data_IF_457129744011
#
_entry.id   IF_457129744011
#
_cell.length_a   1.000
_cell.length_b   1.000
_cell.length_c   1.000
_cell.angle_alpha   90.00
_cell.angle_beta   90.00
_cell.angle_gamma   90.00
#
_symmetry.space_group_name_H-M   'P 1'
#
loop_
_entity.id
_entity.type
_entity.pdbx_description
1 polymer ?
#
# COMPACT_ATOMS: atom_id res chain seq x y z
N UNK A 1 15.65 -29.87 17.88
CA UNK A 1 14.77 -28.79 18.20
C UNK A 1 13.91 -27.66 19.03
N UNK A 2 13.63 -26.52 18.64
CA UNK A 2 13.84 -25.99 19.53
C UNK A 2 13.21 -25.26 20.89
N UNK A 3 12.88 -25.59 21.72
CA UNK A 3 11.93 -25.02 22.95
C UNK A 3 12.07 -23.19 22.95
N UNK A 4 12.65 -22.44 22.33
CA UNK A 4 12.92 -21.53 22.38
C UNK A 4 11.52 -20.63 21.32
N UNK A 5 10.67 -21.30 20.80
CA UNK A 5 9.88 -20.21 19.40
C UNK A 5 7.94 -20.31 20.67
N UNK A 6 8.25 -21.52 21.66
CA UNK A 6 7.14 -21.57 22.36
C UNK A 6 7.22 -20.35 23.62
N UNK A 7 7.91 -19.73 23.58
CA UNK A 7 8.06 -18.43 24.86
C UNK A 7 7.48 -17.34 24.21
N UNK A 8 7.64 -17.01 23.03
CA UNK A 8 7.07 -15.69 21.82
C UNK A 8 6.22 -15.67 21.93
N UNK A 9 5.22 -16.74 21.73
CA UNK A 9 3.54 -16.72 21.27
C UNK A 9 2.80 -16.34 22.70
N UNK A 10 3.27 -16.83 23.82
CA UNK A 10 2.42 -16.11 24.82
C UNK A 10 2.90 -15.16 25.25
N UNK A 11 3.18 -14.03 24.78
CA UNK A 11 3.74 -13.25 25.27
C UNK A 11 2.91 -11.71 24.03
N UNK A 12 2.82 -12.62 23.06
CA UNK A 12 1.77 -11.40 22.47
C UNK A 12 0.60 -11.81 22.37
N UNK A 13 -0.02 -12.97 22.90
CA UNK A 13 -1.32 -12.64 23.21
C UNK A 13 -1.81 -12.31 24.70
N UNK A 14 -0.43 -12.11 25.51
CA UNK A 14 -1.25 -11.56 26.97
C UNK A 14 -1.19 -10.12 26.85
N UNK A 15 -0.35 -9.26 25.94
CA UNK A 15 -0.05 -7.52 25.39
C UNK A 15 -1.65 -7.26 24.97
N UNK A 16 -2.05 -7.84 24.40
CA UNK A 16 -3.61 -7.45 23.59
C UNK A 16 -4.74 -7.20 24.53
N UNK A 17 -4.50 -7.95 26.09
CA UNK A 17 -5.85 -7.72 26.89
C UNK A 17 -5.47 -7.12 28.15
N UNK A 18 -4.55 -6.57 28.29
CA UNK A 18 -4.39 -5.73 29.14
C UNK A 18 -3.26 -4.36 29.30
N UNK A 19 -4.19 -3.05 28.88
CA UNK A 19 -3.27 -2.06 29.12
C UNK A 19 -2.28 -1.61 29.23
N UNK A 20 -1.33 -2.42 29.20
CA UNK A 20 0.11 -1.76 29.39
C UNK A 20 0.94 -1.97 28.61
N UNK A 21 0.50 -0.75 27.67
CA UNK A 21 2.09 -0.04 26.87
C UNK A 21 3.20 -0.10 27.55
N UNK A 22 3.37 0.30 28.54
CA UNK A 22 4.33 0.69 29.31
C UNK A 22 5.43 0.26 29.87
N UNK A 23 5.11 -1.34 30.01
CA UNK A 23 5.89 -1.84 30.67
C UNK A 23 7.04 -2.86 30.02
N UNK A 24 6.86 -2.86 28.51
CA UNK A 24 7.52 -2.98 27.77
C UNK A 24 9.27 -2.36 26.72
N UNK A 25 8.57 -0.90 26.98
CA UNK A 25 9.35 0.05 26.66
C UNK A 25 10.54 0.46 27.85
N UNK A 26 10.46 -0.39 28.85
CA UNK A 26 11.00 -0.29 29.81
C UNK A 26 12.25 -1.48 30.00
N UNK A 27 12.38 -2.75 29.53
CA UNK A 27 12.91 -3.27 29.14
C UNK A 27 14.14 -3.95 28.34
N UNK A 28 14.28 -2.75 27.57
CA UNK A 28 14.91 -2.62 26.08
C UNK A 28 15.94 -1.03 27.15
N UNK A 29 17.06 -1.06 27.15
CA UNK A 29 17.60 -0.22 27.71
C UNK A 29 18.37 0.59 26.55
N UNK A 30 17.18 1.44 25.85
CA UNK A 30 17.11 2.42 24.93
C UNK A 30 18.07 3.96 25.56
N UNK A 31 18.27 3.75 27.02
CA UNK A 31 19.13 4.65 27.64
C UNK A 31 20.81 4.36 27.41
N UNK A 32 20.88 4.41 25.81
CA UNK A 32 22.25 5.05 25.93
C UNK A 32 22.74 6.67 26.07
N UNK A 33 23.25 6.57 26.92
CA UNK A 33 23.61 8.05 26.95
C UNK A 33 24.48 8.29 25.76
N UNK A 34 24.22 8.23 24.73
CA UNK A 34 24.38 9.61 23.33
C UNK A 34 24.43 10.83 23.66
N UNK A 35 25.51 11.35 23.99
CA UNK A 35 25.71 12.69 24.07
C UNK A 35 25.03 13.26 22.72
N UNK A 36 24.25 14.21 22.72
CA UNK A 36 23.42 14.65 21.31
C UNK A 36 23.99 14.64 20.48
N UNK A 37 23.67 14.26 19.15
CA UNK A 37 24.37 14.63 17.61
C UNK A 37 25.65 13.70 17.62
N UNK A 38 25.93 12.49 18.17
CA UNK A 38 26.73 11.11 18.10
C UNK A 38 26.05 10.12 17.56
N UNK A 39 26.23 9.23 16.48
CA UNK A 39 25.94 8.05 16.19
C UNK A 39 26.06 6.98 17.49
N UNK A 40 25.55 6.40 17.52
CA UNK A 40 26.21 5.25 18.26
C UNK A 40 26.79 3.96 17.15
N UNK A 41 28.02 3.92 17.64
CA UNK A 41 28.79 2.91 16.80
C UNK A 41 28.39 1.50 16.60
N UNK A 42 27.37 1.30 17.12
CA UNK A 42 26.57 0.05 17.22
C UNK A 42 25.48 -0.26 15.85
N UNK A 43 24.75 1.10 15.81
CA UNK A 43 24.06 0.77 15.00
C UNK A 43 24.87 0.83 13.29
N UNK A 44 23.65 -0.17 13.05
CA UNK A 44 23.82 -0.74 11.77
C UNK A 44 23.40 0.07 10.37
N UNK A 45 21.98 0.89 10.94
CA UNK A 45 21.82 2.08 9.96
C UNK A 45 21.73 3.19 10.54
N UNK A 46 21.82 4.60 10.02
CA UNK A 46 21.81 5.75 10.69
C UNK A 46 21.70 6.70 9.25
N UNK A 47 21.30 7.63 9.46
CA UNK A 47 21.23 9.06 8.47
C UNK A 47 20.77 10.46 9.20
N UNK A 48 20.47 11.40 8.84
CA UNK A 48 19.98 12.48 8.76
C UNK A 48 18.58 12.98 8.07
N UNK A 49 17.68 13.44 8.24
CA UNK A 49 16.86 13.91 7.56
C UNK A 49 16.30 15.19 7.70
N UNK A 50 16.39 15.94 6.52
CA UNK A 50 16.70 17.99 6.38
C UNK A 50 15.87 18.03 5.16
N UNK A 51 15.23 19.89 5.24
CA UNK A 51 14.26 20.23 4.35
C UNK A 51 15.54 20.38 3.42
N UNK A 52 14.65 21.10 2.21
CA UNK A 52 15.56 21.78 0.97
C UNK A 52 16.69 22.53 1.40
N UNK A 53 16.25 23.22 2.63
CA UNK A 53 17.17 24.62 2.91
C UNK A 53 18.04 24.00 4.03
N UNK A 54 18.37 22.70 4.08
CA UNK A 54 18.92 22.08 4.92
C UNK A 54 18.55 22.02 6.55
N UNK A 55 17.72 22.49 6.91
CA UNK A 55 17.13 22.72 8.48
C UNK A 55 16.83 20.99 8.60
N UNK A 56 17.41 20.76 9.67
CA UNK A 56 17.01 19.38 10.27
C UNK A 56 15.32 19.48 10.38
N UNK A 57 14.85 17.93 10.18
CA UNK A 57 13.37 17.89 10.36
C UNK A 57 13.25 16.54 11.41
N UNK A 58 12.69 17.05 12.90
CA UNK A 58 12.54 16.45 13.57
C UNK A 58 10.92 15.07 13.41
N UNK A 59 11.05 14.33 14.40
CA UNK A 59 9.33 13.45 14.55
C UNK A 59 9.69 12.95 12.82
N UNK A 60 10.56 12.60 12.35
CA UNK A 60 10.46 11.79 10.63
C UNK A 60 10.61 10.33 11.42
N UNK A 61 9.22 9.32 10.53
CA UNK A 61 9.01 8.08 10.83
C UNK A 61 10.80 7.33 10.13
N UNK A 62 11.61 6.82 10.48
CA UNK A 62 12.83 6.44 9.16
C UNK A 62 12.14 4.68 9.62
N UNK A 63 12.36 3.53 9.11
CA UNK A 63 11.85 2.22 9.02
C UNK A 63 12.94 1.58 7.95
N UNK A 64 13.18 0.34 8.58
CA UNK A 64 14.04 -0.59 7.57
C UNK A 64 13.08 -1.65 7.15
N UNK A 65 11.72 -1.85 7.26
CA UNK A 65 10.79 -2.57 7.36
C UNK A 65 10.41 -3.53 8.15
N UNK A 66 11.44 -3.17 9.68
CA UNK A 66 11.09 -4.26 10.62
C UNK A 66 10.72 -3.25 12.21
N UNK A 67 11.92 -2.22 11.92
CA UNK A 67 12.16 -1.45 13.32
C UNK A 67 11.67 -0.13 12.50
N UNK A 68 10.97 0.76 13.38
CA UNK A 68 11.00 2.25 13.27
C UNK A 68 11.32 3.14 14.16
N UNK A 69 11.89 4.05 13.91
CA UNK A 69 12.56 5.46 14.78
C UNK A 69 11.96 6.33 14.68
N UNK A 70 12.56 7.59 15.26
CA UNK A 70 11.77 9.15 15.02
C UNK A 70 13.32 9.78 15.04
N UNK A 71 13.32 10.03 14.15
CA UNK A 71 14.50 12.00 13.94
C UNK A 71 14.36 12.58 15.31
N UNK A 72 15.06 12.76 15.99
CA UNK A 72 15.93 13.71 16.83
C UNK A 72 15.53 15.21 16.70
N UNK A 73 15.65 16.04 17.74
CA UNK A 73 15.86 18.07 16.98
C UNK A 73 16.99 18.22 15.86
N UNK A 74 17.62 17.34 15.81
CA UNK A 74 18.75 17.51 15.18
C UNK A 74 18.91 17.07 13.79
N UNK A 75 17.39 16.17 13.60
CA UNK A 75 17.11 15.69 12.32
C UNK A 75 18.15 14.21 12.30
N UNK A 76 18.62 13.65 13.27
CA UNK A 76 19.58 12.62 13.34
C UNK A 76 18.61 11.14 13.30
N UNK A 77 18.80 10.04 13.02
CA UNK A 77 18.39 8.71 13.32
C UNK A 77 19.12 7.73 13.29
N UNK A 78 18.62 6.91 13.82
CA UNK A 78 19.57 5.17 13.94
C UNK A 78 18.88 4.07 14.00
N UNK A 79 19.23 2.92 13.35
CA UNK A 79 18.12 1.76 13.72
C UNK A 79 19.73 0.76 14.23
N UNK A 80 19.47 -0.52 15.02
CA UNK A 80 20.38 -1.68 15.05
C UNK A 80 19.58 -3.15 14.50
N UNK A 81 19.84 -2.85 13.05
CA UNK A 81 19.37 -3.78 12.61
C UNK A 81 20.32 -4.95 11.78
N UNK A 82 19.93 -6.31 12.04
CA UNK A 82 20.79 -6.78 10.82
C UNK A 82 20.76 -6.58 9.54
N UNK A 83 21.68 -6.34 8.81
CA UNK A 83 21.80 -5.87 7.11
C UNK A 83 21.71 -7.02 6.69
N UNK A 84 21.96 -7.64 6.77
CA UNK A 84 21.72 -9.72 6.15
C UNK A 84 20.30 -9.67 5.99
N UNK A 85 19.55 -9.22 6.16
CA UNK A 85 17.90 -8.73 6.76
C UNK A 85 17.45 -8.15 5.72
N UNK A 86 18.03 -6.83 5.92
CA UNK A 86 17.13 -5.70 5.46
C UNK A 86 17.81 -4.91 4.06
N UNK A 87 16.79 -5.11 2.85
CA UNK A 87 16.81 -4.42 1.88
C UNK A 87 16.79 -3.04 1.89
N UNK A 88 15.86 -2.21 2.88
CA UNK A 88 15.47 -0.67 2.30
C UNK A 88 15.80 0.02 3.77
N UNK A 89 16.02 1.04 3.83
CA UNK A 89 15.31 1.77 4.37
C UNK A 89 14.57 3.15 3.96
N UNK A 90 13.97 3.44 4.56
CA UNK A 90 13.00 4.20 3.86
C UNK A 90 12.14 5.40 4.78
N UNK A 91 11.91 6.70 4.61
CA UNK A 91 11.05 7.78 5.46
C UNK A 91 9.70 7.51 4.84
N UNK A 92 8.73 7.59 5.88
CA UNK A 92 7.44 7.69 6.24
C UNK A 92 7.34 9.69 6.15
N UNK A 93 7.26 9.81 4.63
CA UNK A 93 7.06 11.48 4.51
C UNK A 93 5.79 12.40 5.26
N UNK A 94 6.38 13.16 6.04
CA UNK A 94 5.75 13.85 6.85
C UNK A 94 4.56 14.53 6.03
N UNK A 95 3.42 14.65 6.49
CA UNK A 95 2.56 16.18 6.08
C UNK A 95 3.05 16.94 5.90
N UNK A 96 2.67 18.34 4.81
CA UNK A 96 3.80 19.65 4.60
C UNK A 96 4.59 19.24 3.85
N UNK A 97 5.60 17.66 3.64
CA UNK A 97 6.47 17.76 2.54
C UNK A 97 5.75 17.09 1.43
N UNK A 98 6.51 17.58 0.29
CA UNK A 98 6.58 16.70 -1.03
C UNK A 98 6.79 15.73 -1.11
N UNK A 99 6.14 14.49 -2.11
CA UNK A 99 6.86 13.20 -2.18
C UNK A 99 7.45 13.13 -3.31
N UNK A 100 8.87 13.06 -3.01
CA UNK A 100 9.53 12.96 -4.17
C UNK A 100 9.15 11.72 -5.28
N UNK A 101 9.33 11.98 -6.45
CA UNK A 101 9.00 11.12 -7.74
C UNK A 101 10.19 11.12 -9.00
N UNK A 102 10.61 9.95 -9.52
CA UNK A 102 10.89 10.15 -10.42
C UNK A 102 10.51 8.70 -11.08
N UNK A 103 9.93 9.33 -12.62
CA UNK A 103 9.19 9.11 -13.93
C UNK A 103 7.61 8.07 -13.07
N UNK A 104 7.13 8.55 -12.14
CA UNK A 104 5.92 8.53 -11.61
C UNK A 104 6.13 7.50 -10.38
N UNK A 105 7.68 6.65 -9.85
CA UNK A 105 7.78 6.03 -8.69
C UNK A 105 8.42 6.96 -7.82
N UNK A 106 7.41 6.90 -6.48
CA UNK A 106 7.97 7.63 -5.37
C UNK A 106 9.41 7.50 -4.82
N UNK A 107 9.94 8.33 -4.07
CA UNK A 107 11.41 8.69 -3.83
C UNK A 107 11.50 8.25 -2.24
N UNK A 108 11.32 7.77 -1.52
CA UNK A 108 11.27 7.82 -0.06
C UNK A 108 12.23 6.67 0.57
N UNK A 109 12.56 5.91 -0.19
CA UNK A 109 13.44 4.85 0.24
C UNK A 109 15.15 5.03 -0.53
N UNK A 110 15.69 4.05 0.44
CA UNK A 110 17.14 3.51 0.18
C UNK A 110 17.59 2.34 -0.06
N UNK A 111 17.92 1.78 -1.10
CA UNK A 111 17.99 0.11 -1.35
C UNK A 111 19.72 0.25 -0.35
N UNK A 112 19.98 -0.44 0.50
CA UNK A 112 20.91 -1.09 1.58
C UNK A 112 21.93 -2.02 0.35
N UNK A 113 22.94 -1.40 0.58
CA UNK A 113 24.11 -2.17 -0.44
C UNK A 113 24.20 -3.29 0.30
N UNK A 114 24.13 -4.89 -0.66
CA UNK A 114 24.86 -5.92 0.14
C UNK A 114 26.41 -5.99 0.63
N UNK A 115 26.18 -7.13 1.78
CA UNK A 115 27.49 -7.18 2.69
C UNK A 115 27.86 -5.76 3.30
N UNK A 116 27.42 -5.35 3.70
CA UNK A 116 27.55 -3.96 4.30
C UNK A 116 27.42 -4.24 5.88
N UNK A 117 27.81 -3.72 7.04
CA UNK A 117 28.08 -3.66 8.35
C UNK A 117 27.37 -2.58 8.80
N UNK A 118 27.46 -1.52 8.36
CA UNK A 118 26.89 -0.32 8.46
C UNK A 118 26.34 0.45 7.48
N UNK A 119 25.32 0.92 6.94
CA UNK A 119 24.98 2.16 5.71
C UNK A 119 24.31 3.36 6.43
N UNK A 120 25.10 4.06 5.95
CA UNK A 120 24.59 5.92 6.33
C UNK A 120 23.15 6.30 5.13
N UNK A 121 22.00 6.15 5.93
CA UNK A 121 21.40 7.10 4.34
C UNK A 121 20.54 8.47 5.25
N UNK A 122 20.97 9.12 3.73
CA UNK A 122 20.20 10.74 4.64
C UNK A 122 19.36 11.39 3.52
N UNK A 123 18.18 11.52 4.04
CA UNK A 123 17.01 12.29 3.49
C UNK A 123 17.02 13.52 3.38
N UNK A 124 16.41 14.35 2.15
CA UNK A 124 16.26 15.63 1.79
C UNK A 124 14.92 15.52 1.29
N UNK A 125 13.53 16.34 1.76
CA UNK A 125 12.54 16.42 1.93
C UNK A 125 12.22 17.62 1.50
N UNK A 126 11.59 18.03 -0.05
CA UNK A 126 11.17 19.48 -0.28
C UNK A 126 9.93 19.45 0.40
N UNK A 127 9.63 21.28 1.06
CA UNK A 127 8.88 21.66 1.96
C UNK A 127 7.94 21.85 1.19
N UNK A 128 6.07 21.44 1.47
CA UNK A 128 5.05 22.08 0.52
C UNK A 128 4.58 23.34 0.70
N UNK A 129 4.53 24.00 -0.46
CA UNK A 129 3.42 25.21 -0.15
C UNK A 129 1.90 24.95 0.29
N UNK A 130 1.30 25.32 1.59
CA UNK A 130 0.26 25.22 1.73
C UNK A 130 0.18 23.85 2.33
N UNK A 131 -0.78 24.06 3.51
CA UNK A 131 -1.12 22.62 4.11
C UNK A 131 -1.39 21.08 4.04
N UNK A 132 -1.37 21.29 2.75
CA UNK A 132 -1.59 19.61 1.82
C UNK A 132 -2.48 18.97 1.81
N UNK A 133 -3.66 19.52 2.82
CA UNK A 133 -5.15 18.78 3.49
C UNK A 133 -5.56 18.39 1.97
N UNK A 134 -5.47 19.06 1.20
CA UNK A 134 -6.51 19.21 -0.54
C UNK A 134 -5.96 18.48 -1.32
N UNK A 135 -6.02 17.25 -1.90
CA UNK A 135 -5.40 16.54 -2.81
C UNK A 135 -6.46 15.35 -3.36
N UNK A 136 -6.03 14.93 -5.07
CA UNK A 136 -6.69 14.08 -5.30
C UNK A 136 -5.93 12.90 -5.46
N UNK A 137 -6.67 11.81 -5.73
CA UNK A 137 -6.04 10.27 -5.39
C UNK A 137 -6.52 9.75 -6.94
N UNK A 138 -6.10 8.87 -8.02
CA UNK A 138 -6.50 8.44 -8.99
C UNK A 138 -5.91 6.97 -8.39
N UNK A 139 -6.96 5.97 -8.07
CA UNK A 139 -7.12 4.91 -7.95
C UNK A 139 -7.45 3.51 -8.55
N UNK A 140 -6.66 3.21 -9.10
CA UNK A 140 -6.40 1.87 -10.30
C UNK A 140 -6.13 0.33 -9.20
N UNK A 141 -6.61 -0.71 -9.84
CA UNK A 141 -6.53 -1.49 -8.73
C UNK A 141 -6.53 -2.99 -9.92
N UNK A 142 -5.68 -4.27 -10.58
CA UNK A 142 -5.57 -4.97 -11.31
C UNK A 142 -5.26 -4.64 -12.48
N UNK A 143 -3.93 -3.93 -13.09
CA UNK A 143 -3.77 -3.67 -14.30
C UNK A 143 -3.75 -5.09 -14.99
N UNK A 144 -2.87 -6.01 -14.38
CA UNK A 144 -2.63 -7.20 -14.82
C UNK A 144 -1.65 -7.52 -16.48
N UNK A 145 -0.73 -6.85 -16.99
CA UNK A 145 -0.59 -6.33 -18.23
C UNK A 145 0.30 -8.10 -18.25
N UNK A 146 -0.32 -8.85 -19.43
CA UNK A 146 0.02 -10.41 -19.86
C UNK A 146 1.29 -10.30 -20.78
N UNK A 147 0.73 -10.02 -21.75
CA UNK A 147 2.00 -9.83 -23.17
C UNK A 147 1.84 -9.05 -24.03
N UNK A 148 2.74 -8.20 -25.16
CA UNK A 148 2.73 -7.15 -26.04
C UNK A 148 2.09 -8.02 -27.27
N UNK A 149 2.30 -8.92 -27.41
CA UNK A 149 2.23 -9.84 -28.60
C UNK A 149 0.63 -10.33 -28.77
N UNK A 150 0.02 -10.26 -29.21
CA UNK A 150 -1.43 -10.92 -30.27
C UNK A 150 -0.63 -12.31 -30.50
N UNK A 151 -0.51 -12.88 -29.51
CA UNK A 151 -0.54 -14.57 -29.37
C UNK A 151 -1.58 -15.19 -29.97
N UNK A 152 -1.76 -16.53 -30.40
CA UNK A 152 -2.38 -17.36 -30.61
C UNK A 152 -3.33 -17.30 -29.53
N UNK A 153 -4.15 -16.51 -28.70
CA UNK A 153 -5.06 -16.58 -27.81
C UNK A 153 -6.16 -15.35 -28.53
N UNK A 154 -6.99 -16.02 -29.43
CA UNK A 154 -7.92 -15.53 -29.82
C UNK A 154 -9.01 -14.50 -28.75
N UNK A 155 -8.55 -14.74 -27.23
CA UNK A 155 -9.26 -13.98 -26.04
C UNK A 155 -8.27 -12.65 -25.26
N UNK A 156 -7.46 -12.94 -25.56
CA UNK A 156 -6.13 -11.99 -25.18
C UNK A 156 -6.34 -10.68 -25.53
N UNK A 157 -6.80 -9.82 -25.35
CA UNK A 157 -6.53 -8.65 -25.38
C UNK A 157 -5.45 -8.11 -25.11
N UNK A 158 -4.42 -7.27 -26.47
CA UNK A 158 -3.44 -6.31 -25.64
C UNK A 158 -3.34 -5.46 -24.72
N UNK A 159 -3.44 -6.59 -23.15
CA UNK A 159 -3.82 -6.10 -21.82
C UNK A 159 -2.70 -4.48 -21.50
N UNK A 160 -1.48 -4.47 -22.39
CA UNK A 160 -0.12 -3.34 -22.34
C UNK A 160 -0.85 -2.02 -23.22
N UNK A 161 -2.05 -1.96 -24.33
CA UNK A 161 -2.35 -1.11 -25.28
C UNK A 161 -3.54 -0.42 -24.04
N UNK A 162 -4.19 -1.30 -23.57
CA UNK A 162 -5.23 -1.14 -22.86
C UNK A 162 -4.54 -0.16 -21.50
N UNK A 163 -3.73 -0.84 -20.79
CA UNK A 163 -2.76 -0.43 -19.49
C UNK A 163 -2.64 1.40 -20.37
N UNK A 164 -1.99 1.17 -21.60
CA UNK A 164 -1.36 3.01 -21.79
C UNK A 164 -2.27 4.05 -22.28
N UNK A 165 -3.49 3.20 -22.77
CA UNK A 165 -4.84 3.96 -22.71
C UNK A 165 -5.30 4.68 -21.51
N UNK A 166 -5.20 3.87 -20.50
CA UNK A 166 -5.56 4.23 -18.94
C UNK A 166 -4.07 4.91 -18.22
N UNK A 167 -3.50 4.68 -18.89
CA UNK A 167 -2.36 5.50 -18.46
C UNK A 167 -2.04 7.25 -18.58
N UNK A 168 -2.27 7.50 -20.63
CA UNK A 168 -3.14 8.60 -20.91
C UNK A 168 -4.21 8.95 -20.58
N UNK A 169 -5.36 8.79 -19.57
CA UNK A 169 -6.62 8.96 -19.48
C UNK A 169 -6.00 10.02 -18.26
N UNK A 170 -4.99 9.31 -17.20
CA UNK A 170 -5.11 9.24 -16.10
C UNK A 170 -4.08 10.89 -16.09
N UNK A 171 -3.25 10.61 -17.00
CA UNK A 171 -2.69 12.30 -17.62
C UNK A 171 -3.12 13.23 -17.74
N UNK A 172 -4.07 12.93 -18.63
CA UNK A 172 -4.97 14.15 -19.09
C UNK A 172 -6.00 14.44 -17.84
N UNK A 173 -6.29 13.54 -17.31
CA UNK A 173 -7.24 14.22 -16.11
C UNK A 173 -6.63 14.68 -15.38
N UNK A 174 -5.40 14.08 -14.59
CA UNK A 174 -4.50 15.05 -13.63
C UNK A 174 -4.00 16.57 -14.31
N UNK A 175 -3.35 16.68 -15.27
CA UNK A 175 -3.80 17.99 -16.15
C UNK A 175 -4.49 19.04 -15.84
N UNK A 176 -6.18 18.38 -15.94
CA UNK A 176 -6.63 19.01 -15.49
C UNK A 176 -7.21 19.87 -13.72
N UNK A 177 -6.33 19.47 -13.03
CA UNK A 177 -6.59 19.23 -11.63
C UNK A 177 -4.92 20.26 -11.29
N UNK A 178 -5.24 21.85 -11.15
CA UNK A 178 -4.17 22.87 -11.18
C UNK A 178 -3.97 23.26 -9.88
N UNK A 179 -5.46 23.30 -9.11
CA UNK A 179 -5.62 23.70 -8.00
C UNK A 179 -5.29 23.12 -6.23
N UNK A 180 -4.73 21.67 -6.78
CA UNK A 180 -4.24 20.50 -5.44
C UNK A 180 -3.12 19.72 -6.01
N UNK A 181 -2.49 19.38 -5.35
CA UNK A 181 -1.54 17.92 -5.57
C UNK A 181 -2.42 17.15 -6.13
N UNK A 182 -1.97 16.36 -7.52
CA UNK A 182 -2.58 14.77 -7.39
C UNK A 182 -1.33 13.73 -7.12
N UNK A 183 -1.84 12.55 -6.20
CA UNK A 183 -1.17 11.34 -6.80
C UNK A 183 -2.13 10.47 -7.38
N UNK A 184 -1.47 9.06 -7.18
CA UNK A 184 -1.78 7.97 -7.50
C UNK A 184 -1.54 6.59 -6.92
N UNK A 185 -2.72 5.61 -6.26
CA UNK A 185 -2.94 4.35 -5.57
C UNK A 185 -2.47 2.95 -6.96
N UNK A 186 -2.10 1.86 -7.26
CA UNK A 186 -2.42 1.25 -7.47
C UNK A 186 -2.50 -0.09 -6.59
N UNK A 187 -3.33 -0.83 -6.51
CA UNK A 187 -3.81 -2.02 -5.28
C UNK A 187 -3.32 -3.27 -6.23
N UNK A 188 -2.41 -2.97 -6.32
CA UNK A 188 -1.72 -4.67 -6.71
C UNK A 188 -2.21 -5.49 -8.27
N UNK A 189 -1.32 -6.71 -8.32
CA UNK A 189 -0.95 -7.42 -9.90
C UNK A 189 -1.29 -6.24 -11.32
N UNK A 190 0.05 -5.81 -10.94
CA UNK A 190 0.39 -4.73 -12.01
C UNK A 190 1.18 -5.97 -13.29
N UNK A 191 1.44 -6.90 -12.50
CA UNK A 191 1.64 -7.87 -14.55
C UNK A 191 1.18 -9.21 -13.78
N UNK A 192 1.08 -9.72 -14.69
CA UNK A 192 0.01 -11.40 -14.46
C UNK A 192 1.00 -12.68 -14.76
N UNK A 193 2.15 -12.70 -13.63
CA UNK A 193 2.87 -14.03 -13.47
C UNK A 193 3.92 -13.80 -14.61
N UNK A 194 4.20 -12.65 -14.80
CA UNK A 194 5.32 -12.17 -16.14
C UNK A 194 6.31 -11.19 -15.92
N UNK A 195 7.43 -11.97 -15.44
CA UNK A 195 8.31 -10.66 -14.56
C UNK A 195 9.03 -9.78 -15.61
N UNK A 196 9.29 -10.32 -16.87
CA UNK A 196 10.03 -9.31 -17.57
C UNK A 196 8.47 -8.49 -18.40
N UNK A 197 7.81 -8.09 -18.00
CA UNK A 197 6.49 -6.79 -18.13
C UNK A 197 6.72 -5.65 -16.84
N UNK A 198 8.03 -5.45 -16.19
CA UNK A 198 8.23 -4.83 -15.42
C UNK A 198 8.52 -3.27 -15.87
N UNK A 199 9.11 -3.83 -17.08
CA UNK A 199 9.95 -2.70 -17.58
C UNK A 199 8.44 -1.74 -18.26
N UNK A 200 7.52 -2.76 -19.45
CA UNK A 200 6.96 -2.15 -19.50
C UNK A 200 5.50 -1.51 -18.86
N UNK A 201 5.35 -2.06 -17.59
CA UNK A 201 4.57 -1.00 -16.57
C UNK A 201 5.02 0.40 -16.17
N UNK A 202 6.34 -0.05 -15.73
CA UNK A 202 6.90 1.58 -15.29
C UNK A 202 7.05 2.33 -16.80
N UNK A 203 7.38 1.68 -17.98
CA UNK A 203 7.71 3.19 -19.20
C UNK A 203 6.28 3.34 -19.37
N UNK A 204 5.05 2.54 -18.72
CA UNK A 204 3.82 3.63 -18.52
C UNK A 204 3.52 4.71 -17.75
N UNK A 205 4.24 4.10 -16.62
CA UNK A 205 4.63 5.34 -15.64
C UNK A 205 5.39 6.84 -16.02
N UNK A 206 6.05 6.78 -16.99
CA UNK A 206 7.58 7.51 -16.94
C UNK A 206 7.13 9.01 -17.47
N UNK A 207 5.72 9.13 -17.74
CA UNK A 207 5.29 10.74 -18.11
C UNK A 207 4.72 11.11 -16.89
N UNK A 208 4.31 10.12 -15.68
CA UNK A 208 3.54 10.79 -14.95
C UNK A 208 4.13 11.79 -14.09
N UNK A 209 3.29 13.19 -14.17
CA UNK A 209 3.74 14.54 -13.08
C UNK A 209 3.48 14.22 -12.14
N UNK A 210 3.03 12.81 -11.13
CA UNK A 210 2.74 12.58 -9.74
C UNK A 210 2.95 11.43 -9.50
N UNK A 211 3.77 11.18 -8.14
CA UNK A 211 3.77 10.11 -7.72
C UNK A 211 2.68 8.99 -7.41
N UNK A 212 2.69 7.59 -8.07
CA UNK A 212 2.26 6.83 -8.17
C UNK A 212 2.76 5.44 -6.89
N UNK A 213 2.36 5.21 -5.71
CA UNK A 213 2.02 4.23 -4.59
C UNK A 213 1.37 3.34 -4.73
N UNK A 214 2.28 1.92 -4.84
CA UNK A 214 1.79 0.52 -5.36
C UNK A 214 2.11 -0.26 -3.86
N UNK A 215 0.75 -1.41 -4.02
CA UNK A 215 1.00 -2.30 -2.83
C UNK A 215 1.43 -3.50 -4.47
N UNK A 216 1.56 -4.68 -3.67
CA UNK A 216 2.04 -5.56 -4.27
C UNK A 216 0.90 -6.59 -4.69
N UNK A 217 0.63 -7.45 -5.80
CA UNK A 217 -0.58 -8.20 -6.03
C UNK A 217 0.51 -9.51 -5.90
N UNK A 218 -1.18 -10.92 -5.99
CA UNK A 218 -0.36 -12.39 -5.97
C UNK A 218 0.28 -12.51 -7.06
N UNK A 219 -0.18 -12.17 -8.15
CA UNK A 219 0.64 -11.81 -9.94
C UNK A 219 1.46 -11.35 -9.47
N UNK A 220 2.07 -10.48 -8.90
CA UNK A 220 3.46 -9.50 -8.93
C UNK A 220 4.56 -10.23 -8.28
N UNK A 221 4.22 -11.02 -7.44
CA UNK A 221 5.01 -12.35 -7.07
C UNK A 221 5.83 -13.14 -7.46
N UNK A 222 6.86 -13.22 -7.87
CA UNK A 222 7.52 -14.71 -8.59
C UNK A 222 6.86 -16.08 -8.19
N UNK A 223 5.97 -16.58 -8.69
CA UNK A 223 5.28 -17.67 -8.63
C UNK A 223 6.29 -19.10 -8.08
N UNK A 224 7.31 -19.38 -7.82
CA UNK A 224 8.44 -20.41 -7.67
C UNK A 224 9.55 -20.00 -6.96
N UNK A 225 9.30 -18.99 -6.29
CA UNK A 225 10.39 -18.33 -5.16
C UNK A 225 10.67 -19.32 -4.16
N UNK A 226 12.07 -20.22 -3.56
CA UNK A 226 12.12 -20.76 -2.86
C UNK A 226 11.46 -20.34 -1.79
N UNK A 227 11.29 -18.95 -1.26
CA UNK A 227 10.32 -18.68 -0.40
C UNK A 227 9.83 -16.68 -0.48
N UNK A 228 8.73 -16.78 0.50
CA UNK A 228 8.17 -15.46 0.29
C UNK A 228 9.45 -14.58 0.27
N UNK A 229 10.20 -14.51 1.17
CA UNK A 229 11.20 -13.17 1.17
C UNK A 229 11.71 -13.42 -0.38
N UNK A 230 12.30 -14.06 -1.30
CA UNK A 230 12.73 -13.94 -2.26
C UNK A 230 11.07 -14.12 -3.66
N UNK A 231 10.14 -14.35 -3.21
CA UNK A 231 9.13 -13.44 -4.52
C UNK A 231 8.70 -12.51 -4.77
N UNK A 232 9.24 -11.71 -3.81
CA UNK A 232 9.07 -10.18 -3.75
C UNK A 232 9.65 -9.50 -4.63
N UNK A 233 11.15 -9.95 -5.29
CA UNK A 233 12.30 -9.05 -5.52
C UNK A 233 12.31 -8.70 -6.66
N UNK A 234 11.32 -9.15 -7.70
CA UNK A 234 11.26 -8.04 -8.93
C UNK A 234 10.48 -7.20 -8.62
N UNK A 235 9.32 -6.84 -7.92
CA UNK A 235 8.73 -6.14 -7.19
C UNK A 235 9.66 -4.79 -6.79
N UNK A 236 10.61 -5.28 -5.85
CA UNK A 236 11.23 -4.34 -4.98
C UNK A 236 12.35 -3.76 -5.66
N UNK A 237 12.73 -4.29 -7.26
CA UNK A 237 13.72 -3.66 -8.14
C UNK A 237 13.14 -2.84 -8.40
N UNK A 238 11.80 -2.50 -9.07
CA UNK A 238 11.63 -2.00 -9.78
C UNK A 238 10.44 -0.46 -8.87
N UNK A 239 10.01 -1.07 -7.98
CA UNK A 239 9.34 0.19 -6.63
C UNK A 239 9.77 0.49 -5.40
N UNK A 240 10.48 -0.38 -5.19
CA UNK A 240 11.08 -0.51 -3.70
C UNK A 240 10.43 -1.37 -2.58
N UNK A 241 9.87 -0.97 -1.27
CA UNK A 241 9.56 -2.09 -0.11
C UNK A 241 8.33 -1.90 -0.26
N UNK A 242 8.06 -3.21 0.06
CA UNK A 242 6.54 -3.77 -0.01
C UNK A 242 5.62 -3.23 1.04
N UNK A 243 6.35 -3.21 2.18
CA UNK A 243 5.26 -2.78 3.74
C UNK A 243 5.97 -1.33 3.64
N UNK A 244 5.29 -0.12 3.73
CA UNK A 244 5.79 1.43 4.33
C UNK A 244 4.53 2.69 4.48
N UNK A 245 4.72 3.53 4.68
CA UNK A 245 3.68 4.30 5.00
C UNK A 245 3.68 6.16 4.59
N UNK A 246 2.65 6.82 4.55
CA UNK A 246 3.29 7.98 4.16
C UNK A 246 1.85 8.85 4.71
N UNK A 247 2.19 10.48 4.94
CA UNK A 247 1.23 11.14 5.48
C UNK A 247 1.01 12.33 4.46
N UNK A 248 -0.23 12.25 4.05
CA UNK A 248 -0.68 13.09 3.25
C UNK A 248 -1.94 14.19 3.53
N UNK A 249 -2.03 15.54 4.08
CA UNK A 249 -2.59 16.32 5.31
C UNK A 249 -2.80 15.17 6.20
N UNK A 250 -4.24 15.17 6.97
CA UNK A 250 -4.61 14.50 7.65
C UNK A 250 -5.00 13.38 8.17
N UNK A 251 -4.58 12.29 6.70
CA UNK A 251 -4.78 10.61 6.23
C UNK A 251 -3.27 10.12 6.54
N UNK A 252 -3.07 9.26 7.30
CA UNK A 252 -2.15 8.07 7.28
C UNK A 252 -2.45 7.19 6.39
N UNK A 253 -1.80 6.66 5.13
CA UNK A 253 -1.60 5.85 4.10
C UNK A 253 -0.84 4.49 4.92
N UNK A 254 -1.16 3.85 4.38
CA UNK A 254 -0.28 2.35 5.08
C UNK A 254 -0.71 1.61 3.85
N UNK A 255 0.83 1.08 3.60
CA UNK A 255 0.78 0.17 2.20
C UNK A 255 1.06 -1.23 2.53
N UNK A 256 0.63 -2.12 2.02
CA UNK A 256 0.81 -3.58 2.85
C UNK A 256 0.95 -4.75 1.92
N UNK A 257 1.90 -5.39 2.21
CA UNK A 257 2.19 -7.17 1.76
C UNK A 257 1.22 -7.42 2.19
N UNK A 258 0.06 -8.33 2.02
CA UNK A 258 -0.82 -9.05 2.43
C UNK A 258 -1.25 -10.39 1.90
N UNK A 259 -0.13 -10.67 0.56
CA UNK A 259 -0.23 -11.68 0.41
C UNK A 259 1.10 -12.64 0.67
N UNK A 260 1.47 -14.02 1.27
CA UNK A 260 2.41 -14.68 1.56
C UNK A 260 2.18 -15.60 0.90
N UNK A 261 3.58 -16.02 -0.06
CA UNK A 261 3.75 -16.90 -0.87
C UNK A 261 3.95 -18.29 -0.08
N UNK A 262 3.32 -19.22 -0.62
CA UNK A 262 3.78 -20.88 0.31
C UNK A 262 5.55 -20.51 -0.20
N UNK A 263 5.75 -21.34 1.14
CA UNK A 263 7.32 -22.15 0.72
C UNK A 263 6.91 -23.88 -0.37
N UNK A 264 7.69 -23.26 -1.64
CA UNK A 264 7.15 -24.04 -2.29
C UNK A 264 8.92 -25.31 -2.63
N UNK A 265 9.75 -25.00 -1.53
CA UNK A 265 10.55 -26.21 -1.65
C UNK A 265 9.40 -27.70 -1.07
N UNK A 266 8.52 -28.04 -0.57
CA UNK A 266 7.63 -29.20 -0.47
C UNK A 266 6.68 -28.73 -1.45
N UNK A 267 6.56 -27.91 -2.52
CA UNK A 267 5.68 -28.50 -3.16
C UNK A 267 5.39 -28.89 -4.47
N UNK A 268 4.22 -30.23 -4.80
CA UNK A 268 4.28 -30.41 -6.18
C UNK A 268 3.87 -29.62 -7.15
N UNK A 269 4.03 -29.94 -8.55
CA UNK A 269 3.79 -28.72 -9.47
C UNK A 269 2.18 -28.26 -10.04
N UNK A 270 1.48 -28.89 -9.21
CA UNK A 270 0.32 -28.59 -8.97
C UNK A 270 0.19 -27.71 -8.21
N UNK A 271 0.63 -26.94 -7.41
CA UNK A 271 0.53 -26.38 -6.27
C UNK A 271 1.70 -24.41 -6.47
N UNK A 272 1.97 -25.28 -7.34
CA UNK A 272 2.84 -23.24 -8.13
C UNK A 272 1.73 -22.42 -7.75
N UNK A 273 1.93 -21.09 -7.26
CA UNK A 273 1.46 -20.05 -7.33
C UNK A 273 0.46 -20.09 -5.78
N UNK A 274 0.38 -21.04 -4.99
CA UNK A 274 -0.21 -20.81 -3.76
C UNK A 274 -0.01 -20.00 -2.59
N UNK A 275 -0.53 -19.53 -2.17
CA UNK A 275 -0.64 -18.51 -1.72
C UNK A 275 -1.34 -18.44 -0.40
N UNK A 276 -1.53 -17.64 1.23
CA UNK A 276 -2.32 -17.13 2.13
C UNK A 276 -2.32 -15.78 1.50
N UNK A 277 -4.04 -15.42 2.71
CA UNK A 277 -4.39 -13.78 2.79
C UNK A 277 -3.90 -13.38 3.99
N UNK A 278 -3.39 -12.11 3.86
CA UNK A 278 -3.02 -11.47 5.57
C UNK A 278 -1.53 -11.41 5.55
N UNK A 279 -1.13 -10.47 6.66
CA UNK A 279 0.53 -10.41 7.03
C UNK A 279 1.53 -11.74 7.70
N UNK A 280 2.28 -10.71 6.89
CA UNK A 280 3.25 -12.12 7.29
C UNK A 280 3.52 -11.38 8.85
N UNK A 281 4.38 -12.90 9.93
CA UNK A 281 4.80 -11.75 11.15
C UNK A 281 5.45 -11.14 10.88
N UNK A 282 6.75 -11.08 10.42
CA UNK A 282 7.60 -9.90 9.95
C UNK A 282 6.34 -8.75 9.58
N UNK A 283 5.61 -8.41 8.70
CA UNK A 283 4.84 -7.59 8.42
C UNK A 283 4.01 -6.80 9.54
N UNK A 284 3.22 -8.01 10.40
CA UNK A 284 2.61 -7.46 11.61
C UNK A 284 3.64 -6.65 12.74
N UNK A 285 4.69 -7.57 12.88
CA UNK A 285 5.62 -6.80 13.82
C UNK A 285 6.18 -4.81 13.40
N UNK A 286 6.83 -5.40 12.22
CA UNK A 286 6.94 -3.70 11.65
C UNK A 286 4.97 -2.92 11.88
N UNK A 287 4.04 -3.03 11.46
CA UNK A 287 3.22 -2.86 11.52
C UNK A 287 2.77 -2.23 12.87
N UNK A 288 2.90 -3.54 14.14
CA UNK A 288 3.16 -2.40 15.20
C UNK A 288 3.59 -1.64 15.49
N UNK A 289 5.38 -1.56 15.38
CA UNK A 289 6.08 -0.50 15.76
C UNK A 289 5.55 1.19 15.31
N UNK A 290 5.54 0.82 13.32
CA UNK A 290 5.22 2.17 13.23
C UNK A 290 4.05 2.68 13.36
N UNK A 291 2.97 1.70 14.08
CA UNK A 291 1.72 2.46 14.49
C UNK A 291 1.80 3.13 15.70
N UNK A 292 3.06 2.69 16.43
CA UNK A 292 2.99 3.10 18.53
C UNK A 292 3.51 4.67 18.04
N UNK A 293 3.95 5.06 16.61
CA UNK A 293 4.31 6.35 16.61
C UNK A 293 3.00 7.39 16.27
N UNK A 294 2.14 6.55 15.18
CA UNK A 294 1.14 7.59 14.66
C UNK A 294 -0.48 7.86 15.75
N UNK A 295 -0.63 8.97 15.62
CA UNK A 295 -1.71 9.53 16.31
C UNK A 295 -3.06 8.96 16.10
N UNK A 296 -3.62 8.01 17.26
CA UNK A 296 -5.03 7.75 17.08
C UNK A 296 -6.11 8.74 16.53
N UNK A 297 -5.86 9.99 16.49
CA UNK A 297 -7.12 10.81 15.97
C UNK A 297 -6.96 10.77 14.70
N UNK A 298 -5.79 10.22 13.97
CA UNK A 298 -5.48 9.96 12.21
C UNK A 298 -6.71 9.02 11.71
N UNK A 299 -7.40 9.36 10.43
CA UNK A 299 -7.46 8.75 9.86
C UNK A 299 -7.01 7.67 8.61
N UNK A 300 -6.56 6.40 9.15
CA UNK A 300 -6.05 5.47 8.34
C UNK A 300 -6.54 5.39 7.02
N UNK A 301 -5.72 5.14 5.79
CA UNK A 301 -6.18 4.77 4.59
C UNK A 301 -4.99 3.52 4.34
N UNK A 302 -6.12 2.00 4.76
CA UNK A 302 -5.04 1.02 4.80
C UNK A 302 -5.01 0.08 3.66
N UNK A 303 -4.20 0.32 2.71
CA UNK A 303 -3.85 -0.59 1.62
C UNK A 303 -3.05 -1.70 1.27
N UNK A 304 -4.00 -2.83 0.69
CA UNK A 304 -3.80 -4.17 0.77
C UNK A 304 -4.12 -4.69 -0.64
N UNK A 305 -3.71 -5.64 -1.64
CA UNK A 305 -4.28 -6.52 -2.71
C UNK A 305 -5.55 -6.98 -1.95
N UNK A 306 -5.65 -7.81 -1.31
CA UNK A 306 -6.50 -8.95 -1.07
C UNK A 306 -7.23 -7.76 0.52
N UNK A 307 -8.85 -8.41 0.45
CA UNK A 307 -9.37 -7.20 1.59
C UNK A 307 -8.89 -7.55 2.98
N UNK A 308 -8.71 -6.79 3.91
CA UNK A 308 -8.61 -7.21 5.63
C UNK A 308 -9.68 -7.61 6.14
N UNK A 309 -10.80 -6.78 5.47
CA UNK A 309 -12.27 -6.94 6.07
C UNK A 309 -13.45 -7.21 5.44
N UNK A 310 -13.49 -9.08 5.44
CA UNK A 310 -15.12 -9.69 4.72
C UNK A 310 -16.28 -9.71 4.94
N UNK A 311 -17.12 -9.80 4.07
CA UNK A 311 -18.33 -9.26 4.14
C UNK A 311 -18.86 -9.87 5.52
N UNK A 312 -20.06 -9.13 5.75
CA UNK A 312 -20.94 -9.20 7.25
C UNK A 312 -20.98 -10.89 7.17
N UNK A 313 -21.10 -11.39 8.47
CA UNK A 313 -21.23 -12.75 8.65
C UNK A 313 -19.63 -13.72 8.66
N UNK A 314 -18.72 -12.98 7.94
CA UNK A 314 -17.56 -13.72 8.16
C UNK A 314 -16.54 -12.94 9.00
N UNK A 315 -15.73 -14.13 9.77
CA UNK A 315 -14.93 -13.88 10.30
C UNK A 315 -13.30 -13.93 9.88
N UNK A 316 -12.88 -12.61 9.52
CA UNK A 316 -11.32 -12.65 9.05
C UNK A 316 -10.34 -13.59 9.91
N UNK A 317 -10.23 -13.73 11.09
CA UNK A 317 -9.36 -14.62 12.11
C UNK A 317 -9.33 -15.50 12.04
N UNK A 318 -10.51 -16.04 11.06
CA UNK A 318 -10.72 -17.72 11.04
C UNK A 318 -9.60 -18.34 9.66
N UNK A 319 -9.51 -17.50 8.50
CA UNK A 319 -9.10 -17.69 7.69
C UNK A 319 -7.92 -17.32 7.02
N UNK A 320 -7.40 -15.53 7.52
CA UNK A 320 -6.48 -15.05 6.84
C UNK A 320 -5.51 -15.00 7.99
N UNK A 321 -4.43 -14.62 7.68
CA UNK A 321 -2.92 -14.94 8.58
C UNK A 321 -2.88 -13.97 9.57
N UNK A 322 -3.36 -14.00 10.49
CA UNK A 322 -2.79 -12.49 11.66
C UNK A 322 -3.75 -11.65 11.44
N UNK A 323 -5.10 -11.94 11.23
CA UNK A 323 -6.42 -11.42 10.56
C UNK A 323 -6.92 -10.61 12.06
N UNK A 324 -7.13 -11.26 13.02
CA UNK A 324 -7.41 -10.54 14.00
C UNK A 324 -6.45 -9.34 14.66
N UNK A 325 -5.33 -9.74 14.41
CA UNK A 325 -4.06 -8.71 15.19
C UNK A 325 -4.59 -7.52 14.64
N UNK A 326 -3.80 -7.14 12.78
CA UNK A 326 -3.72 -6.27 12.57
C UNK A 326 -5.11 -5.63 12.28
N UNK A 327 -6.53 -6.09 12.40
CA UNK A 327 -7.71 -5.17 12.23
C UNK A 327 -7.81 -4.85 13.66
N UNK A 328 -7.46 -5.02 15.23
CA UNK A 328 -7.36 -4.81 16.02
C UNK A 328 -6.63 -3.84 16.16
N UNK A 329 -5.60 -3.61 15.35
CA UNK A 329 -4.93 -2.70 15.61
C UNK A 329 -5.44 -1.62 14.76
N UNK A 330 -5.92 -1.63 13.68
CA UNK A 330 -6.98 -0.59 12.33
C UNK A 330 -7.59 0.00 13.53
N UNK A 331 -8.50 -0.81 14.21
CA UNK A 331 -9.50 -0.34 14.91
C UNK A 331 -9.20 0.49 15.69
N UNK A 332 -8.02 1.08 16.49
CA UNK A 332 -8.01 1.98 17.29
C UNK A 332 -7.68 3.24 17.03
N UNK A 333 -7.99 3.26 15.12
CA UNK A 333 -7.81 4.70 15.16
C UNK A 333 -9.40 5.55 14.93
N UNK A 334 -9.34 6.72 14.91
CA UNK A 334 -10.12 7.58 14.42
C UNK A 334 -11.28 7.05 13.45
N UNK A 335 -10.68 6.65 12.29
CA UNK A 335 -11.72 6.15 11.05
C UNK A 335 -10.63 5.17 10.01
N UNK A 336 -11.24 4.76 9.83
CA UNK A 336 -10.38 3.30 8.53
C UNK A 336 -11.28 3.08 7.66
N UNK A 337 -10.16 3.91 6.51
CA UNK A 337 -10.73 3.07 4.95
C UNK A 337 -9.68 1.77 4.81
N UNK A 338 -10.30 0.86 4.53
CA UNK A 338 -9.50 -0.07 3.55
C UNK A 338 -9.98 -0.19 2.41
N UNK A 339 -8.68 -0.45 1.66
CA UNK A 339 -8.73 -0.43 0.23
C UNK A 339 -8.15 -1.54 -0.81
N UNK A 340 -8.35 -2.44 -1.50
CA UNK A 340 -7.91 -3.38 -2.02
C UNK A 340 -8.45 -3.55 -3.58
N UNK A 341 -8.37 -5.01 -4.39
CA UNK A 341 -8.03 -5.00 -5.70
C UNK A 341 -8.90 -6.72 -5.61
N UNK A 342 -7.62 -7.43 -6.62
CA UNK A 342 -7.63 -8.78 -6.50
C UNK A 342 -9.14 -9.13 -6.81
N UNK A 343 -10.39 -9.04 -6.56
CA UNK A 343 -11.73 -10.00 -6.88
C UNK A 343 -11.75 -9.05 -8.01
N UNK A 344 -11.82 -8.55 -8.81
CA UNK A 344 -12.42 -7.76 -9.84
C UNK A 344 -13.64 -6.92 -10.03
N UNK A 345 -14.16 -6.85 -8.88
CA UNK A 345 -15.76 -6.46 -8.57
C UNK A 345 -15.19 -5.01 -8.16
N UNK A 346 -16.39 -4.15 -8.17
CA UNK A 346 -16.62 -2.74 -7.30
C UNK A 346 -17.36 -3.69 -5.96
N UNK A 347 -16.70 -2.94 -4.85
CA UNK A 347 -17.69 -3.27 -3.74
C UNK A 347 -17.37 -2.32 -2.77
N UNK A 348 -18.25 -1.82 -2.05
CA UNK A 348 -18.28 -1.24 -0.54
C UNK A 348 -18.83 -1.46 0.34
N UNK A 349 -18.31 -1.53 1.22
CA UNK A 349 -18.71 -2.63 2.49
C UNK A 349 -18.23 -0.86 4.33
N UNK A 350 -19.59 -0.51 4.45
CA UNK A 350 -19.41 0.32 5.72
C UNK A 350 -19.73 -0.39 6.88
N UNK A 351 -19.01 -0.93 7.41
CA UNK A 351 -19.07 -2.19 9.00
C UNK A 351 -19.60 -0.76 9.80
N UNK A 352 -19.41 0.46 9.80
CA UNK A 352 -19.42 1.73 10.96
C UNK A 352 -21.02 1.93 10.70
N UNK A 353 -21.77 1.60 9.47
CA UNK A 353 -23.14 1.66 9.63
C UNK A 353 -24.34 0.79 10.18
N UNK A 354 -23.50 -0.68 10.16
CA UNK A 354 -24.15 -1.56 10.86
C UNK A 354 -24.65 -1.54 12.48
N UNK A 355 -26.27 -1.68 12.09
CA UNK A 355 -26.66 -1.51 13.79
C UNK A 355 -26.64 -2.81 14.46
N UNK A 356 -26.52 -3.85 14.22
CA UNK A 356 -27.10 -5.03 14.88
C UNK A 356 -26.02 -5.70 15.48
N UNK A 357 -25.09 -5.11 15.23
CA UNK A 357 -23.70 -5.73 16.18
C UNK A 357 -22.44 -5.02 15.03
N UNK A 358 -21.89 -4.39 15.57
CA UNK A 358 -20.43 -3.07 14.96
C UNK A 358 -19.42 -3.91 15.41
N UNK A 359 -18.96 -5.26 14.57
CA UNK A 359 -17.44 -5.49 14.88
C UNK A 359 -16.55 -4.54 14.90
N UNK A 360 -16.74 -3.68 13.87
CA UNK A 360 -15.77 -2.32 12.92
C UNK A 360 -16.84 -1.41 13.26
N UNK A 361 -16.62 -0.62 14.58
CA UNK A 361 -17.55 0.39 14.11
C UNK A 361 -17.09 1.65 13.46
N UNK A 362 -16.02 1.81 13.03
CA UNK A 362 -15.02 2.83 12.80
C UNK A 362 -14.83 2.23 11.14
N UNK A 363 -15.01 1.49 10.29
CA UNK A 363 -14.52 1.13 9.12
C UNK A 363 -15.09 0.69 8.44
N UNK A 364 -15.13 0.95 6.55
CA UNK A 364 -15.47 1.34 5.41
C UNK A 364 -14.53 0.59 5.17
N UNK A 365 -14.75 -0.52 4.00
CA UNK A 365 -13.88 -1.49 3.34
C UNK A 365 -13.86 -1.35 1.93
N UNK A 366 -13.11 -0.97 0.74
CA UNK A 366 -13.73 -1.14 0.01
C UNK A 366 -12.71 -1.87 -1.41
N UNK A 367 -13.66 -2.52 -2.32
CA UNK A 367 -12.97 -3.16 -3.51
C UNK A 367 -12.79 -2.66 -4.59
N UNK A 368 -11.76 -2.81 -5.51
CA UNK A 368 -12.03 -1.96 -6.62
C UNK A 368 -12.00 -3.14 -8.05
N UNK A 369 -12.87 -2.62 -8.83
CA UNK A 369 -12.55 -3.89 -9.70
C UNK A 369 -11.59 -3.43 -10.88
N UNK A 370 -11.30 -4.54 -11.86
CA UNK A 370 -10.10 -4.50 -12.51
C UNK A 370 -9.72 -3.22 -13.80
N UNK A 371 -8.92 -2.47 -13.26
CA UNK A 371 -8.53 -1.42 -13.93
C UNK A 371 -8.70 -1.15 -15.57
N UNK A 372 -8.47 -2.42 -16.05
CA UNK A 372 -7.86 -2.81 -17.78
C UNK A 372 -9.49 -3.56 -18.17
N UNK A 373 -10.24 -3.87 -17.32
CA UNK A 373 -11.27 -4.62 -17.75
C UNK A 373 -11.17 -5.70 -17.55
N UNK A 374 -11.89 -7.08 -18.27
CA UNK A 374 -12.48 -8.10 -17.86
C UNK A 374 -11.03 -9.49 -18.59
N UNK A 375 -10.28 -9.85 -18.31
CA UNK A 375 -9.58 -11.00 -18.34
C UNK A 375 -10.49 -12.34 -19.50
N UNK A 376 -10.17 -12.16 -21.01
CA UNK A 376 -10.23 -12.79 -21.92
C UNK A 376 -11.36 -12.96 -22.33
N UNK A 377 -12.28 -11.77 -21.93
CA UNK A 377 -13.92 -12.04 -22.70
C UNK A 377 -13.88 -10.25 -22.83
N UNK A 378 -13.99 -9.56 -22.41
CA UNK A 378 -14.22 -8.05 -22.85
C UNK A 378 -13.26 -6.74 -22.02
N UNK A 379 -12.53 -6.44 -22.83
CA UNK A 379 -11.40 -5.07 -22.05
C UNK A 379 -12.13 -3.84 -21.65
N UNK A 380 -13.66 -3.58 -22.37
CA UNK A 380 -14.66 -2.60 -21.81
C UNK A 380 -15.09 -2.57 -20.38
N UNK A 381 -15.24 -3.88 -20.00
CA UNK A 381 -15.99 -3.96 -18.57
C UNK A 381 -15.23 -4.99 -17.88
N UNK A 382 -15.45 -4.72 -16.72
CA UNK A 382 -15.07 -5.47 -15.12
C UNK A 382 -15.60 -6.97 -15.08
N UNK A 383 -15.62 -7.74 -14.45
CA UNK A 383 -16.59 -8.83 -13.89
C UNK A 383 -17.70 -8.58 -13.29
N UNK A 384 -18.33 -8.05 -12.82
CA UNK A 384 -19.33 -7.67 -12.04
C UNK A 384 -20.03 -6.87 -13.53
N UNK A 385 -19.64 -6.32 -14.88
CA UNK A 385 -20.43 -5.64 -15.84
C UNK A 385 -20.27 -4.35 -15.73
N UNK A 386 -19.57 -3.62 -14.61
CA UNK A 386 -19.19 -2.23 -14.53
C UNK A 386 -18.16 -2.02 -16.07
N UNK A 387 -17.98 -0.59 -16.42
CA UNK A 387 -17.42 -0.24 -17.66
C UNK A 387 -15.39 -0.63 -16.73
N UNK A 388 -14.87 -0.63 -17.52
CA UNK A 388 -13.27 -0.26 -16.82
C UNK A 388 -13.03 0.77 -16.51
N UNK A 389 -11.77 1.63 -16.11
CA UNK A 389 -11.59 2.84 -15.32
C UNK A 389 -11.16 2.74 -13.68
N UNK A 390 -11.31 3.75 -13.44
CA UNK A 390 -10.66 3.93 -12.15
C UNK A 390 -11.09 4.83 -10.75
N UNK A 391 -11.17 5.04 -9.77
CA UNK A 391 -11.31 5.51 -8.90
C UNK A 391 -10.61 7.03 -8.68
N UNK A 392 -11.39 7.95 -8.67
CA UNK A 392 -10.77 9.59 -8.09
C UNK A 392 -11.48 9.99 -7.00
N UNK A 393 -10.26 9.69 -5.71
CA UNK A 393 -10.94 10.36 -4.55
C UNK A 393 -10.37 11.56 -4.41
N UNK A 394 -11.50 12.76 -3.72
CA UNK A 394 -10.95 13.96 -3.53
C UNK A 394 -10.62 13.95 -1.95
N UNK A 395 -10.06 14.66 -1.67
CA UNK A 395 -9.64 14.43 -0.40
C UNK A 395 -9.45 15.89 0.23
N UNK A 396 -10.12 16.94 1.13
CA UNK A 396 -9.93 17.70 1.89
C UNK A 396 -10.01 18.05 3.42
N UNK A 397 -8.81 17.53 3.80
CA UNK A 397 -8.68 17.72 5.55
C UNK A 397 -9.17 15.82 5.43
N UNK A 398 -10.59 15.93 6.68
CA UNK A 398 -10.67 14.47 6.79
C UNK A 398 -11.76 14.32 6.04
N UNK A 399 -12.08 15.11 5.21
CA UNK A 399 -13.51 14.75 4.43
C UNK A 399 -12.98 14.17 2.85
N UNK A 400 -13.44 12.71 3.03
CA UNK A 400 -13.04 12.11 1.08
C UNK A 400 -14.15 11.36 0.89
N UNK A 401 -14.32 11.37 -0.32
CA UNK A 401 -15.16 11.14 -1.17
C UNK A 401 -14.70 11.33 -2.53
N UNK A 402 -15.45 10.21 -3.13
CA UNK A 402 -15.14 9.25 -4.21
C UNK A 402 -15.52 8.93 -5.64
N UNK A 403 -15.63 9.28 -6.45
CA UNK A 403 -16.59 8.88 -8.00
C UNK A 403 -15.46 7.73 -8.83
N UNK A 404 -16.35 7.31 -9.69
CA UNK A 404 -15.72 5.66 -10.38
C UNK A 404 -15.43 7.11 -11.72
N UNK A 405 -14.43 6.81 -12.32
CA UNK A 405 -14.32 7.56 -13.84
C UNK A 405 -13.55 6.25 -14.68
N UNK A 406 -15.06 5.88 -16.08
CA UNK A 406 -14.63 4.88 -17.21
C UNK A 406 -13.40 5.51 -17.65
N UNK A 407 -12.78 4.75 -18.06
CA UNK A 407 -11.55 5.05 -18.81
C UNK A 407 -11.75 4.09 -20.86
N UNK A 408 -10.97 4.44 -21.14
CA UNK A 408 -11.30 4.43 -22.52
C UNK A 408 -12.59 4.35 -23.78
N UNK A 409 -13.30 5.44 -23.21
CA UNK A 409 -14.21 6.31 -23.64
C UNK A 409 -13.97 7.88 -23.99
N UNK A 410 -14.01 7.85 -25.83
CA UNK A 410 -13.91 9.69 -25.56
C UNK A 410 -15.72 10.19 -24.91
N UNK A 411 -15.45 11.11 -24.79
CA UNK A 411 -16.58 11.85 -24.07
C UNK A 411 -17.39 12.23 -25.28
N UNK A 412 -18.74 11.46 -24.99
CA UNK A 412 -19.60 11.78 -26.08
C UNK A 412 -19.74 10.44 -27.73
N UNK A 413 -18.44 9.69 -27.55
CA UNK A 413 -18.63 8.39 -28.78
C UNK A 413 -18.62 7.20 -28.11
N UNK A 414 -18.45 6.74 -27.42
CA UNK A 414 -18.22 5.39 -27.05
C UNK A 414 -19.51 5.34 -25.40
N UNK A 415 -19.62 6.49 -24.95
CA UNK A 415 -20.66 5.90 -23.94
C UNK A 415 -22.07 5.89 -24.89
N UNK A 416 -22.63 6.57 -25.81
CA UNK A 416 -23.47 6.30 -26.49
C UNK A 416 -24.22 4.93 -26.76
N UNK A 417 -22.83 3.69 -26.59
CA UNK A 417 -23.72 2.67 -26.19
C UNK A 417 -23.66 2.08 -24.69
N UNK A 418 -23.63 2.67 -24.11
CA UNK A 418 -23.99 2.72 -22.20
C UNK A 418 -25.06 2.97 -22.25
N UNK A 419 -26.33 2.42 -21.32
CA UNK A 419 -27.52 3.15 -20.92
C UNK A 419 -27.20 4.11 -20.38
N UNK A 420 -28.07 5.48 -20.52
CA UNK A 420 -27.95 6.70 -19.74
C UNK A 420 -27.75 6.69 -18.11
N UNK A 421 -28.58 5.42 -17.82
CA UNK A 421 -28.63 5.25 -16.25
C UNK A 421 -27.07 4.67 -15.59
N UNK A 422 -26.52 4.14 -16.67
CA UNK A 422 -24.59 3.68 -15.77
C UNK A 422 -24.06 4.52 -15.95
N UNK A 423 -24.37 5.76 -16.57
CA UNK A 423 -23.15 6.74 -15.92
C UNK A 423 -23.59 7.28 -14.50
N UNK A 424 -25.09 7.20 -14.02
CA UNK A 424 -25.31 7.43 -12.60
C UNK A 424 -25.73 6.02 -11.69
N UNK A 425 -25.34 4.92 -12.29
CA UNK A 425 -25.63 3.94 -11.25
C UNK A 425 -24.14 4.02 -10.85
N UNK A 426 -23.23 4.03 -11.72
CA UNK A 426 -21.76 4.09 -11.01
C UNK A 426 -21.67 4.92 -10.16
N UNK A 427 -21.92 6.18 -10.04
CA UNK A 427 -22.45 7.01 -9.18
C UNK A 427 -22.97 7.34 -7.45
N UNK A 428 -24.26 6.07 -8.36
CA UNK A 428 -25.20 5.77 -7.23
C UNK A 428 -24.50 4.76 -5.91
N UNK A 429 -23.84 3.97 -6.30
CA UNK A 429 -23.58 2.23 -5.87
C UNK A 429 -22.47 2.64 -5.06
N UNK A 430 -21.85 4.07 -5.78
CA UNK A 430 -20.28 4.36 -4.92
C UNK A 430 -20.49 5.02 -3.98
N UNK A 431 -21.10 5.69 -3.45
CA UNK A 431 -21.59 7.18 -2.93
C UNK A 431 -22.83 6.56 -1.56
N UNK A 432 -23.54 5.89 -1.57
CA UNK A 432 -24.98 5.63 -1.07
C UNK A 432 -24.41 4.00 -0.09
N UNK A 433 -24.08 3.97 1.15
CA UNK A 433 -24.22 2.78 1.80
C UNK A 433 -25.89 2.40 1.33
N UNK A 434 -26.06 0.98 0.96
CA UNK A 434 -27.45 0.96 0.66
C UNK A 434 -27.64 0.62 2.29
N UNK A 435 -28.83 1.37 2.26
CA UNK A 435 -29.50 1.10 3.45
C UNK A 435 -30.71 0.50 3.19
N UNK A 436 -30.69 -1.16 3.39
CA UNK A 436 -31.62 -2.12 3.44
C UNK A 436 -32.13 -2.76 4.93
#
# INVERSE_FOLDING_TARGET
MNKRIFIFLFIIGALCLCGCADDFATKINLDGNSSEGEFNSEAALYGTVQDNYGKPIAGVLVSDGMQTTETDAKGNWQLFSDLKLRRFVFVTIPAGYEVPSKNGIPQFWQRIPENEKQFKADFTLMKRAGSGDRYTILMTADPQIRAKTAGTDKYMFHSIDIYEDMCKDMKELAATITDRPVYSICLGDMVHNNMSLWEDYCEGLKDFSFPVFHVIGNHDHIQNAASDDLAVAEYEKYLGPTNYAVDLGQVHYIFLDNIEMADNSALTASATGAYKNGLSEEAVEWLCGHLSHVDKNKILMVCGHTSFYKKIGYDPSVSDLNASVYTGLFSAYKFVHSWAGHNHDYYNYAYAAEETSPKYPNVESHILGRSTGMLGLNASVTSDGGPRGYLVIDVDGENITWKFKACGYEEGKKLENLPADWQLLSLIHISEPTRH
#
